data_IF_839485903503
#
_entry.id   IF_839485903503
#
_cell.length_a   1.000
_cell.length_b   1.000
_cell.length_c   1.000
_cell.angle_alpha   90.00
_cell.angle_beta   90.00
_cell.angle_gamma   90.00
#
_symmetry.space_group_name_H-M   'P 1'
#
loop_
_entity.id
_entity.type
_entity.pdbx_description
1 polymer ?
#
# COMPACT_ATOMS: atom_id res chain seq x y z
N UNK A 1 -33.54 -22.46 -62.77
CA UNK A 1 -33.72 -21.54 -61.06
C UNK A 1 -35.05 -21.17 -61.22
N UNK A 2 -36.20 -21.40 -59.88
CA UNK A 2 -37.53 -20.57 -59.78
C UNK A 2 -36.86 -19.35 -58.83
N UNK A 3 -37.50 -18.74 -59.09
CA UNK A 3 -37.56 -16.97 -58.63
C UNK A 3 -37.67 -17.58 -56.42
N UNK A 4 -38.56 -18.83 -56.60
CA UNK A 4 -38.91 -18.52 -55.27
C UNK A 4 -37.62 -19.18 -54.42
N UNK A 5 -36.98 -20.04 -55.22
CA UNK A 5 -35.75 -21.11 -54.67
C UNK A 5 -34.67 -20.00 -54.31
N UNK A 6 -34.37 -18.95 -55.00
CA UNK A 6 -34.08 -18.04 -54.95
C UNK A 6 -33.67 -17.06 -53.47
N UNK A 7 -34.86 -16.81 -53.01
CA UNK A 7 -36.08 -15.96 -52.07
C UNK A 7 -35.87 -16.62 -51.15
N UNK A 8 -36.27 -18.15 -50.88
CA UNK A 8 -36.16 -18.64 -49.65
C UNK A 8 -34.70 -18.82 -49.36
N UNK A 9 -33.46 -19.21 -50.17
CA UNK A 9 -32.00 -19.06 -50.01
C UNK A 9 -31.72 -17.84 -49.21
N UNK A 10 -31.68 -16.99 -49.78
CA UNK A 10 -31.56 -15.37 -49.73
C UNK A 10 -32.48 -15.02 -47.95
N UNK A 11 -33.40 -15.67 -47.66
CA UNK A 11 -33.96 -15.77 -46.49
C UNK A 11 -33.12 -16.72 -45.28
N UNK A 12 -32.67 -17.57 -45.62
CA UNK A 12 -32.12 -18.50 -45.11
C UNK A 12 -30.63 -17.66 -44.53
N UNK A 13 -29.60 -17.15 -45.60
CA UNK A 13 -28.77 -16.68 -45.65
C UNK A 13 -28.51 -15.42 -44.62
N UNK A 14 -29.96 -14.54 -44.86
CA UNK A 14 -29.84 -13.40 -44.21
C UNK A 14 -30.54 -13.39 -43.07
N UNK A 15 -31.10 -14.83 -42.23
CA UNK A 15 -31.41 -14.72 -40.82
C UNK A 15 -30.26 -15.41 -40.22
N UNK A 16 -29.08 -16.44 -40.36
CA UNK A 16 -28.30 -17.05 -40.38
C UNK A 16 -27.01 -15.89 -40.15
N UNK A 17 -27.04 -14.45 -40.97
CA UNK A 17 -26.46 -13.51 -40.51
C UNK A 17 -26.68 -12.43 -39.44
N UNK A 18 -27.98 -12.59 -39.40
CA UNK A 18 -28.64 -11.65 -38.38
C UNK A 18 -28.64 -12.09 -36.64
N UNK A 19 -28.52 -13.43 -37.06
CA UNK A 19 -28.60 -14.25 -35.84
C UNK A 19 -27.10 -14.35 -35.33
N UNK A 20 -25.87 -14.49 -36.05
CA UNK A 20 -24.39 -14.20 -36.18
C UNK A 20 -24.54 -13.11 -35.93
N UNK A 21 -25.15 -11.77 -36.35
CA UNK A 21 -24.69 -10.85 -35.62
C UNK A 21 -25.32 -10.51 -34.30
N UNK A 22 -25.95 -10.43 -33.77
CA UNK A 22 -26.77 -10.65 -32.54
C UNK A 22 -25.91 -11.01 -31.82
N UNK A 23 -25.67 -12.99 -31.92
CA UNK A 23 -24.86 -13.35 -30.97
C UNK A 23 -23.07 -12.85 -31.02
N UNK A 24 -23.02 -12.44 -32.09
CA UNK A 24 -21.40 -11.59 -32.04
C UNK A 24 -21.80 -9.80 -31.28
N UNK A 25 -22.96 -9.33 -31.65
CA UNK A 25 -22.73 -8.02 -30.54
C UNK A 25 -22.70 -8.24 -29.08
N UNK A 26 -23.47 -9.45 -28.91
CA UNK A 26 -23.66 -9.79 -26.92
C UNK A 26 -22.61 -10.30 -27.06
N UNK A 27 -21.69 -11.26 -27.38
CA UNK A 27 -20.66 -11.53 -27.18
C UNK A 27 -19.27 -10.48 -26.88
N UNK A 28 -19.51 -9.81 -27.99
CA UNK A 28 -18.59 -8.59 -27.69
C UNK A 28 -18.61 -7.49 -26.62
N UNK A 29 -19.89 -7.12 -26.50
CA UNK A 29 -20.41 -6.39 -25.42
C UNK A 29 -19.83 -6.86 -23.63
N UNK A 30 -20.16 -8.28 -23.38
CA UNK A 30 -20.15 -9.39 -22.65
C UNK A 30 -18.31 -8.87 -22.52
N UNK A 31 -17.87 -9.41 -23.07
CA UNK A 31 -16.22 -9.54 -23.75
C UNK A 31 -15.39 -8.23 -22.96
N UNK A 32 -16.23 -6.73 -23.41
CA UNK A 32 -15.27 -5.61 -23.27
C UNK A 32 -15.69 -5.82 -21.43
N UNK A 33 -17.15 -5.84 -21.03
CA UNK A 33 -17.13 -5.85 -19.72
C UNK A 33 -16.49 -6.47 -18.62
N UNK A 34 -15.85 -7.52 -19.07
CA UNK A 34 -15.54 -8.36 -18.15
C UNK A 34 -13.12 -8.00 -18.65
N UNK A 35 -13.02 -7.67 -19.64
CA UNK A 35 -11.88 -7.19 -19.64
C UNK A 35 -11.98 -5.59 -19.03
N UNK A 36 -12.58 -4.77 -18.65
CA UNK A 36 -12.82 -3.67 -17.82
C UNK A 36 -12.85 -4.03 -16.16
N UNK A 37 -13.58 -4.90 -15.99
CA UNK A 37 -13.80 -5.98 -14.89
C UNK A 37 -11.80 -6.47 -14.53
N UNK A 38 -11.28 -7.45 -15.31
CA UNK A 38 -10.26 -7.72 -15.07
C UNK A 38 -8.85 -6.52 -15.12
N UNK A 39 -9.28 -5.34 -15.75
CA UNK A 39 -8.25 -4.14 -15.59
C UNK A 39 -8.51 -3.98 -14.20
N UNK A 40 -9.64 -3.39 -13.88
CA UNK A 40 -9.97 -2.88 -12.74
C UNK A 40 -9.21 -3.89 -11.24
N UNK A 41 -9.55 -5.00 -11.37
CA UNK A 41 -8.81 -6.00 -10.59
C UNK A 41 -7.24 -6.31 -10.12
N UNK A 42 -6.92 -5.95 -11.12
CA UNK A 42 -5.30 -5.60 -11.96
C UNK A 42 -4.59 -4.80 -11.07
N UNK A 43 -5.54 -3.58 -11.03
CA UNK A 43 -4.94 -1.89 -10.75
C UNK A 43 -5.53 -2.28 -9.38
N UNK A 44 -5.81 -2.85 -8.85
CA UNK A 44 -6.37 -2.99 -7.35
C UNK A 44 -5.16 -3.60 -6.53
N UNK A 45 -4.54 -4.77 -7.58
CA UNK A 45 -3.39 -5.85 -6.95
C UNK A 45 -2.16 -4.98 -6.83
N UNK A 46 -1.57 -4.53 -8.10
CA UNK A 46 -0.85 -3.32 -8.46
C UNK A 46 -0.61 -2.23 -7.36
N UNK A 47 -2.22 -1.20 -6.58
CA UNK A 47 -2.15 -0.85 -6.07
C UNK A 47 -1.27 -1.33 -4.86
N UNK A 48 -1.89 -2.49 -3.97
CA UNK A 48 -2.23 -2.98 -2.91
C UNK A 48 -0.56 -2.87 -2.73
N UNK A 49 0.37 -3.92 -3.63
CA UNK A 49 1.70 -3.77 -3.69
C UNK A 49 2.12 -2.78 -3.83
N UNK A 50 2.04 -1.88 -4.41
CA UNK A 50 2.60 -0.60 -3.80
C UNK A 50 2.63 0.17 -2.78
N UNK A 51 1.59 -0.37 -2.58
CA UNK A 51 1.13 0.42 -0.58
C UNK A 51 2.17 -0.62 0.23
N UNK A 52 2.46 -1.90 0.13
CA UNK A 52 3.08 -2.62 0.97
C UNK A 52 5.03 -2.71 0.23
N UNK A 53 4.99 -2.29 -0.82
CA UNK A 53 6.15 -1.64 -0.80
C UNK A 53 7.16 -0.40 -0.11
N UNK A 54 5.58 0.85 -0.45
CA UNK A 54 6.39 1.51 0.48
C UNK A 54 6.34 1.82 1.85
N UNK A 55 5.15 1.18 2.63
CA UNK A 55 5.57 0.59 3.72
C UNK A 55 6.67 -0.39 4.72
N UNK A 56 6.93 -0.90 3.52
CA UNK A 56 7.99 -2.00 4.04
C UNK A 56 9.11 -0.89 4.11
N UNK A 57 9.55 -0.50 3.08
CA UNK A 57 10.49 0.79 2.31
C UNK A 57 10.46 1.95 3.81
N UNK A 58 9.58 2.83 3.81
CA UNK A 58 9.41 3.83 5.21
C UNK A 58 9.90 2.44 6.41
N UNK A 59 9.50 1.01 6.79
CA UNK A 59 9.53 0.55 7.80
C UNK A 59 11.27 0.43 8.51
N UNK A 60 11.96 -0.23 6.96
CA UNK A 60 13.17 -0.33 7.13
C UNK A 60 13.94 0.69 7.24
N UNK A 61 13.88 2.10 7.25
CA UNK A 61 14.34 3.41 7.26
C UNK A 61 14.41 3.99 9.08
N UNK A 62 12.76 3.40 9.26
CA UNK A 62 12.07 3.77 10.94
C UNK A 62 12.95 2.69 12.01
N UNK A 63 13.20 1.12 11.49
CA UNK A 63 13.95 0.63 12.29
C UNK A 63 15.51 1.12 12.59
N UNK A 64 16.13 1.28 11.50
CA UNK A 64 17.56 1.68 11.43
C UNK A 64 17.49 2.67 12.33
N UNK A 65 16.82 3.97 12.02
CA UNK A 65 16.44 5.38 12.63
C UNK A 65 16.43 4.81 14.25
N UNK A 66 15.69 4.14 14.67
CA UNK A 66 14.97 3.42 15.65
C UNK A 66 16.62 2.65 16.70
N UNK A 67 17.07 1.78 16.12
CA UNK A 67 18.39 1.03 16.38
C UNK A 67 19.52 2.19 16.85
N UNK A 68 19.59 3.29 15.95
CA UNK A 68 21.07 3.99 16.10
C UNK A 68 20.76 5.29 16.89
N UNK A 69 19.41 5.41 17.57
CA UNK A 69 19.09 6.81 18.14
C UNK A 69 18.95 5.69 19.42
N UNK A 70 18.66 4.75 19.76
CA UNK A 70 18.45 3.92 20.82
C UNK A 70 19.80 3.58 21.35
N UNK A 71 20.90 3.21 20.32
CA UNK A 71 22.18 3.03 21.10
C UNK A 71 22.82 4.32 21.28
N UNK A 72 22.51 5.30 21.08
CA UNK A 72 22.88 6.73 21.01
C UNK A 72 22.45 7.44 22.21
N UNK A 73 21.47 7.32 22.80
CA UNK A 73 20.71 7.69 23.58
C UNK A 73 21.66 6.68 25.28
N UNK A 74 21.57 5.40 24.91
CA UNK A 74 22.34 4.59 25.94
C UNK A 74 23.95 5.02 26.08
N UNK A 75 24.51 5.47 25.28
CA UNK A 75 26.09 6.45 25.19
C UNK A 75 25.31 7.37 26.07
N UNK A 76 24.83 8.29 25.71
CA UNK A 76 24.37 9.44 26.35
C UNK A 76 24.02 9.59 27.42
N UNK A 77 23.77 8.54 28.34
CA UNK A 77 23.62 8.22 29.70
C UNK A 77 24.20 8.09 30.61
N UNK A 78 25.92 7.39 29.83
CA UNK A 78 27.38 7.10 30.53
C UNK A 78 27.89 8.51 30.11
N UNK A 79 27.53 8.98 29.10
CA UNK A 79 28.62 10.10 29.31
C UNK A 79 27.76 10.99 28.17
N UNK A 80 27.59 12.31 28.91
CA UNK A 80 26.79 13.70 28.27
C UNK A 80 27.29 14.15 27.43
N UNK A 81 28.47 14.20 26.60
CA UNK A 81 29.23 14.93 25.82
C UNK A 81 29.40 13.68 24.46
N UNK A 82 28.83 12.65 24.34
CA UNK A 82 29.11 12.01 23.38
C UNK A 82 27.91 12.64 22.35
N UNK A 83 28.83 13.24 21.17
CA UNK A 83 27.93 13.66 20.09
C UNK A 83 27.55 13.00 19.02
N UNK A 84 26.02 13.03 18.55
CA UNK A 84 25.31 12.44 17.39
C UNK A 84 26.54 12.03 16.51
N UNK A 85 26.62 10.89 15.98
CA UNK A 85 27.55 10.38 14.57
C UNK A 85 26.67 10.98 13.14
N UNK A 86 27.33 11.26 12.49
CA UNK A 86 26.89 11.51 11.04
C UNK A 86 26.30 10.20 10.02
N UNK A 87 26.22 9.30 10.61
CA UNK A 87 25.35 7.84 10.35
C UNK A 87 23.84 8.07 11.22
N UNK A 88 23.95 8.86 12.46
CA UNK A 88 22.54 9.15 13.35
C UNK A 88 21.95 10.22 12.50
N UNK A 89 22.38 11.37 11.63
CA UNK A 89 22.17 12.66 11.26
C UNK A 89 21.44 11.95 9.64
N UNK A 90 22.25 11.35 9.12
CA UNK A 90 21.75 10.42 7.92
C UNK A 90 20.37 9.72 7.96
N UNK A 91 20.05 8.59 8.60
CA UNK A 91 19.25 8.45 9.01
C UNK A 91 18.39 9.12 9.77
N UNK A 92 18.48 10.29 10.14
CA UNK A 92 17.44 11.17 10.62
C UNK A 92 16.76 11.96 9.56
N UNK A 93 17.71 11.75 8.76
CA UNK A 93 17.59 13.05 6.94
C UNK A 93 16.52 11.83 6.64
N UNK A 94 17.00 10.57 6.39
CA UNK A 94 16.60 9.66 5.63
C UNK A 94 15.12 9.36 5.93
N UNK A 95 14.98 9.30 7.41
CA UNK A 95 13.66 9.37 7.93
C UNK A 95 12.25 10.39 7.66
N UNK A 96 12.84 11.53 7.62
CA UNK A 96 12.14 12.24 7.87
C UNK A 96 11.67 12.51 5.91
N UNK A 97 13.10 12.12 5.01
CA UNK A 97 12.34 11.92 3.59
C UNK A 97 11.18 10.81 3.26
N UNK A 98 11.35 9.92 4.12
CA UNK A 98 10.58 8.24 3.91
C UNK A 98 9.39 8.53 3.98
N UNK A 99 8.79 9.68 4.94
CA UNK A 99 7.75 9.77 5.14
C UNK A 99 6.55 10.67 3.86
N UNK A 100 7.13 10.76 3.07
CA UNK A 100 6.38 10.93 1.39
C UNK A 100 6.26 9.80 1.28
N UNK A 101 6.89 8.79 1.16
CA UNK A 101 6.27 7.09 0.71
C UNK A 101 5.14 6.89 1.44
N UNK A 102 4.98 7.19 3.13
CA UNK A 102 3.50 6.46 3.21
C UNK A 102 2.33 7.99 3.19
N UNK A 103 2.62 8.86 3.02
CA UNK A 103 1.49 9.81 2.35
C UNK A 103 1.47 9.87 1.30
N UNK A 104 2.14 8.89 -0.08
CA UNK A 104 1.74 8.19 -1.20
C UNK A 104 0.96 7.59 -1.14
N UNK A 105 1.43 6.45 -0.03
CA UNK A 105 0.46 4.82 0.28
C UNK A 105 -0.67 5.15 0.54
N UNK A 106 -0.83 6.39 1.68
CA UNK A 106 -2.03 6.94 2.50
C UNK A 106 -3.18 7.12 1.16
N UNK A 107 -2.44 8.14 0.13
CA UNK A 107 -3.35 8.69 -0.57
C UNK A 107 -3.92 7.75 -2.02
N UNK A 108 -3.18 6.60 -2.01
CA UNK A 108 -3.53 5.23 -3.03
C UNK A 108 -4.78 4.81 -2.34
N UNK A 109 -4.44 4.54 -1.02
CA UNK A 109 -5.87 3.63 0.12
C UNK A 109 -6.96 4.49 0.15
N UNK A 110 -6.75 5.74 -0.06
CA UNK A 110 -7.80 6.59 -0.22
C UNK A 110 -8.82 6.75 -1.65
N UNK A 111 -8.04 6.95 -2.11
CA UNK A 111 -8.26 7.33 -4.17
C UNK A 111 -9.16 5.54 -4.59
N UNK A 112 -8.84 4.60 -3.51
CA UNK A 112 -9.34 3.33 -4.03
C UNK A 112 -10.87 2.85 -2.99
N UNK A 113 -11.04 4.12 -1.88
CA UNK A 113 -11.79 3.77 -0.70
C UNK A 113 -11.42 2.83 0.29
N UNK A 114 -10.22 2.51 0.45
CA UNK A 114 -9.78 1.86 1.89
C UNK A 114 -9.47 2.83 3.30
N UNK A 115 -10.65 3.02 3.21
CA UNK A 115 -10.14 4.02 4.02
C UNK A 115 -9.73 3.51 5.61
N UNK A 116 -10.25 2.46 6.12
CA UNK A 116 -9.64 1.30 7.27
C UNK A 116 -8.46 1.49 7.23
N UNK A 117 -7.36 0.48 6.51
CA UNK A 117 -6.33 0.68 5.95
C UNK A 117 -5.34 2.24 5.94
N UNK A 118 -6.19 3.01 5.46
CA UNK A 118 -5.64 4.45 5.50
C UNK A 118 -5.24 4.80 7.16
N UNK A 119 -6.42 4.58 7.70
CA UNK A 119 -6.26 5.14 9.25
C UNK A 119 -5.13 4.34 9.46
N UNK A 120 -5.35 3.12 9.54
CA UNK A 120 -4.20 2.07 10.18
C UNK A 120 -2.78 2.37 9.57
N UNK A 121 -2.49 2.79 8.70
CA UNK A 121 -1.17 3.25 7.79
C UNK A 121 -0.82 4.57 8.85
N UNK A 122 -1.65 5.21 8.96
CA UNK A 122 -1.47 6.95 9.81
C UNK A 122 -0.97 6.57 10.68
N UNK A 123 -1.78 5.27 11.55
CA UNK A 123 -1.46 5.12 13.37
C UNK A 123 -0.15 4.52 13.16
N UNK A 124 0.19 3.82 12.11
CA UNK A 124 2.04 3.42 12.02
C UNK A 124 2.55 3.97 12.08
N UNK A 125 2.44 5.11 11.51
CA UNK A 125 3.58 6.54 11.04
C UNK A 125 3.50 7.60 12.29
N UNK A 126 2.14 7.63 13.23
CA UNK A 126 2.10 8.26 14.18
C UNK A 126 3.26 7.43 15.41
N UNK A 127 3.44 6.21 15.47
CA UNK A 127 4.18 5.71 16.39
C UNK A 127 5.52 5.91 16.37
N UNK A 128 5.94 6.16 14.74
CA UNK A 128 7.33 6.42 14.57
C UNK A 128 7.52 7.73 14.71
N UNK A 129 6.63 8.57 14.78
CA UNK A 129 6.37 10.11 14.61
C UNK A 129 6.83 10.40 17.04
N UNK A 130 5.72 9.55 17.70
CA UNK A 130 6.39 9.57 18.88
C UNK A 130 7.73 9.26 19.18
N UNK A 131 7.72 7.89 18.39
CA UNK A 131 9.23 7.57 18.81
C UNK A 131 10.31 8.76 18.96
N UNK A 132 10.65 9.42 17.51
CA UNK A 132 11.00 10.75 17.30
C UNK A 132 11.20 11.79 18.36
N UNK A 133 9.75 11.63 18.55
CA UNK A 133 9.37 13.17 19.69
C UNK A 133 10.22 12.48 21.04
N UNK A 134 9.77 11.44 21.44
CA UNK A 134 10.78 11.31 22.39
C UNK A 134 11.78 11.28 23.24
N UNK A 135 12.63 10.71 21.84
CA UNK A 135 14.28 10.63 21.75
C UNK A 135 14.57 11.98 21.54
N UNK A 136 14.18 12.60 21.06
CA UNK A 136 14.62 13.93 20.54
C UNK A 136 14.63 15.18 21.97
N UNK A 137 13.68 14.80 23.09
CA UNK A 137 13.71 15.47 23.95
C UNK A 137 15.16 14.73 25.36
N UNK A 138 15.93 15.69 25.47
CA UNK A 138 16.64 15.61 26.73
C UNK A 138 16.17 15.27 28.06
N UNK A 139 15.63 16.40 28.42
CA UNK A 139 15.25 16.65 29.44
C UNK A 139 14.53 14.89 30.12
N UNK A 140 13.84 13.98 29.56
CA UNK A 140 13.54 12.95 30.06
C UNK A 140 14.61 11.63 29.22
N UNK A 141 14.87 10.85 30.90
CA UNK A 141 15.08 9.71 31.04
C UNK A 141 14.31 8.69 29.97
N UNK A 142 15.26 8.12 28.88
CA UNK A 142 14.71 6.98 27.75
C UNK A 142 15.93 6.04 28.30
N UNK A 143 15.18 4.99 28.90
CA UNK A 143 15.77 3.62 29.18
C UNK A 143 15.22 2.81 28.33
N UNK A 144 16.21 1.70 28.03
CA UNK A 144 16.06 0.28 26.98
C UNK A 144 14.32 -0.17 27.11
N UNK A 145 13.39 -0.40 27.86
CA UNK A 145 12.61 -0.54 28.14
C UNK A 145 11.76 0.34 27.20
N UNK A 146 11.79 1.75 27.14
CA UNK A 146 11.26 2.74 26.76
C UNK A 146 11.35 2.31 24.91
N UNK A 147 12.38 2.30 24.42
CA UNK A 147 13.08 1.98 23.57
C UNK A 147 12.42 0.41 22.91
N UNK A 148 12.49 -0.38 23.26
CA UNK A 148 11.75 -1.29 23.50
C UNK A 148 10.34 -1.78 23.05
N UNK A 149 9.81 -1.26 23.81
CA UNK A 149 8.05 -0.83 23.70
C UNK A 149 8.23 0.14 22.56
N UNK A 150 8.55 0.45 21.86
CA UNK A 150 7.83 1.86 20.48
C UNK A 150 8.86 1.03 19.60
N UNK A 151 9.88 -0.02 19.89
CA UNK A 151 9.53 -1.53 18.38
C UNK A 151 8.74 -1.87 18.30
N UNK A 152 8.16 -2.60 19.52
CA UNK A 152 7.06 -3.85 19.92
C UNK A 152 5.97 -2.53 18.88
N UNK A 153 5.47 -1.75 19.60
CA UNK A 153 4.42 -0.53 18.87
C UNK A 153 4.40 -0.72 17.52
N UNK A 154 5.19 -0.23 17.28
CA UNK A 154 5.53 -0.01 15.02
C UNK A 154 5.33 -1.56 14.53
N UNK A 155 6.25 -2.57 15.55
CA UNK A 155 5.81 -4.32 14.71
C UNK A 155 4.32 -4.20 14.87
N UNK A 156 3.66 -4.15 15.71
CA UNK A 156 2.21 -4.35 15.98
C UNK A 156 1.60 -3.64 15.10
N UNK A 157 1.76 -2.35 15.08
CA UNK A 157 0.74 -1.38 14.23
C UNK A 157 1.19 -1.63 12.96
N UNK A 158 2.45 -2.36 12.24
CA UNK A 158 2.74 -2.77 10.88
C UNK A 158 1.94 -3.96 10.39
N UNK A 159 2.45 -4.77 11.49
CA UNK A 159 1.38 -6.18 11.37
C UNK A 159 -0.09 -5.94 11.30
N UNK A 160 -1.07 -5.00 11.75
CA UNK A 160 -2.49 -4.66 11.96
C UNK A 160 -2.96 -4.17 10.48
N UNK A 161 -2.26 -3.48 9.84
CA UNK A 161 -2.08 -2.82 8.33
C UNK A 161 -1.91 -3.67 7.83
N UNK A 162 -0.78 -4.19 7.90
CA UNK A 162 -1.04 -5.38 7.06
C UNK A 162 -2.14 -6.80 6.93
N UNK A 163 -2.92 -6.73 8.22
CA UNK A 163 -3.60 -7.81 8.18
C UNK A 163 -5.08 -7.68 7.48
N UNK A 164 -5.08 -5.65 7.39
CA UNK A 164 -6.31 -5.37 7.10
C UNK A 164 -5.47 -4.64 5.39
N UNK A 165 -4.82 -5.07 4.71
CA UNK A 165 -4.73 -5.12 3.65
C UNK A 165 -4.85 -6.70 3.30
N UNK A 166 -4.27 -7.76 3.62
CA UNK A 166 -4.47 -9.03 3.25
C UNK A 166 -6.01 -9.55 3.27
N UNK A 167 -7.10 -8.88 4.48
CA UNK A 167 -8.67 -8.64 4.04
C UNK A 167 -9.01 -8.37 2.37
N UNK A 168 -8.17 -6.78 2.13
CA UNK A 168 -8.72 -6.42 1.01
C UNK A 168 -8.48 -7.23 -0.10
N UNK A 169 -7.03 -7.88 -0.38
CA UNK A 169 -6.45 -8.64 -1.25
C UNK A 169 -7.38 -9.93 -1.56
N UNK A 170 -8.04 -10.44 -0.24
CA UNK A 170 -8.92 -11.54 -0.66
C UNK A 170 -10.20 -11.65 -1.29
N UNK A 171 -11.00 -10.33 -1.22
CA UNK A 171 -11.89 -9.47 -1.67
C UNK A 171 -11.84 -9.37 -3.06
N UNK A 172 -10.58 -9.30 -3.54
CA UNK A 172 -10.38 -8.66 -5.36
C UNK A 172 -10.51 -9.64 -5.93
#
# INVERSE_FOLDING_TARGET
MTWIEVVDSAVKIGLGALITGIITFVLSTTQHRNDQKKAKVAREFEMLKEVAEKVETFNNVALRYWSLYSDWRRRLILDSSVPKSNILLDAQHDLFNSFSELTTAESLLLLFGYSEASVSLRLYGETVIAFRKRVASLDMPFDENDAASYRESMIDKRAQLFQILNEIYKTI
#
